data_IF_222605652339
#
_entry.id   IF_222605652339
#
_cell.length_a   1.000
_cell.length_b   1.000
_cell.length_c   1.000
_cell.angle_alpha   90.00
_cell.angle_beta   90.00
_cell.angle_gamma   90.00
#
_symmetry.space_group_name_H-M   'P 1'
#
loop_
_entity.id
_entity.type
_entity.pdbx_description
1 polymer ?
#
# COMPACT_ATOMS: atom_id res chain seq x y z
N UNK A 1 5.60 -0.72 -10.68
CA UNK A 1 5.74 0.62 -11.48
C UNK A 1 4.90 1.50 -10.53
N UNK A 2 4.48 2.88 -10.22
CA UNK A 2 3.67 3.59 -10.10
C UNK A 2 3.92 5.34 -10.13
N UNK A 3 3.31 5.88 -9.26
CA UNK A 3 3.19 7.53 -9.63
C UNK A 3 2.79 8.06 -8.19
N UNK A 4 3.20 9.32 -7.83
CA UNK A 4 2.67 10.00 -6.68
C UNK A 4 2.23 10.83 -6.98
N UNK A 5 1.80 12.17 -6.13
CA UNK A 5 1.68 13.53 -7.06
C UNK A 5 2.20 14.30 -5.73
N UNK A 6 3.50 15.23 -6.81
CA UNK A 6 4.43 16.07 -5.88
C UNK A 6 3.50 17.80 -6.19
N UNK A 7 2.93 17.44 -6.78
CA UNK A 7 1.94 18.92 -7.59
C UNK A 7 0.81 18.51 -8.16
N UNK A 8 -0.46 19.57 -7.96
CA UNK A 8 -1.15 19.49 -9.40
C UNK A 8 -1.25 19.27 -10.76
N UNK A 9 -0.08 19.21 -11.02
CA UNK A 9 0.03 18.84 -12.46
C UNK A 9 1.42 18.08 -12.66
N UNK A 10 1.98 17.24 -12.01
CA UNK A 10 3.46 16.86 -11.49
C UNK A 10 3.42 15.41 -10.93
N UNK A 11 3.30 14.69 -11.09
CA UNK A 11 3.77 13.45 -10.34
C UNK A 11 5.07 13.14 -10.38
N UNK A 12 5.86 12.32 -9.74
CA UNK A 12 7.27 11.22 -9.97
C UNK A 12 6.42 9.67 -9.68
N UNK A 13 7.58 9.54 -10.76
CA UNK A 13 7.53 7.88 -11.56
C UNK A 13 8.28 6.65 -10.11
N UNK A 14 7.66 5.98 -9.29
CA UNK A 14 8.46 5.24 -8.64
C UNK A 14 8.19 3.80 -9.29
N UNK A 15 9.86 2.99 -8.45
CA UNK A 15 9.87 1.61 -8.73
C UNK A 15 10.00 1.13 -7.62
N UNK A 16 9.40 -0.08 -7.34
CA UNK A 16 9.16 -1.80 -6.30
C UNK A 16 10.56 -2.17 -6.83
N UNK A 17 11.78 -2.38 -6.63
CA UNK A 17 12.87 -3.46 -7.28
C UNK A 17 13.02 -4.11 -6.04
N UNK A 18 13.14 -5.54 -6.32
CA UNK A 18 14.03 -6.65 -5.17
C UNK A 18 15.62 -6.58 -5.67
N UNK A 19 16.07 -6.30 -4.96
CA UNK A 19 17.73 -6.27 -5.01
C UNK A 19 17.98 -7.35 -4.95
N UNK A 20 19.63 -7.61 -5.13
CA UNK A 20 19.82 -10.00 -5.37
C UNK A 20 19.96 -9.75 -3.81
N UNK A 21 20.81 -8.48 -2.59
CA UNK A 21 20.58 -9.29 -1.72
C UNK A 21 19.52 -9.63 -0.77
N UNK A 22 17.84 -8.98 -1.11
CA UNK A 22 17.11 -9.67 -0.31
C UNK A 22 16.67 -10.83 0.01
N UNK A 23 16.17 -11.28 0.66
CA UNK A 23 15.99 -13.02 0.84
C UNK A 23 14.89 -12.89 1.51
N UNK A 24 13.94 -14.44 1.40
CA UNK A 24 12.99 -15.07 1.77
C UNK A 24 12.93 -14.53 4.11
N UNK A 25 14.01 -14.66 4.42
CA UNK A 25 13.83 -14.17 6.03
C UNK A 25 14.32 -13.05 6.11
N UNK A 26 15.02 -11.60 4.81
CA UNK A 26 15.23 -10.48 5.63
C UNK A 26 14.74 -9.86 3.94
N UNK A 27 13.26 -10.22 3.38
CA UNK A 27 12.88 -9.14 2.24
C UNK A 27 12.92 -8.10 2.25
N UNK A 28 13.67 -7.19 1.47
CA UNK A 28 13.96 -6.09 1.30
C UNK A 28 13.62 -5.72 0.19
N UNK A 29 12.73 -4.38 -0.30
CA UNK A 29 12.18 -3.48 -1.51
C UNK A 29 13.09 -2.55 -1.73
N UNK A 30 13.70 -2.32 -2.95
CA UNK A 30 14.26 -0.78 -3.04
C UNK A 30 13.30 -0.37 -3.90
N UNK A 31 12.78 1.39 -3.19
CA UNK A 31 11.56 1.86 -3.96
C UNK A 31 12.78 3.58 -4.46
N UNK A 32 12.46 3.02 -5.21
CA UNK A 32 13.29 4.44 -6.42
C UNK A 32 12.61 5.12 -6.76
N UNK A 33 12.78 6.71 -7.04
CA UNK A 33 12.25 7.41 -8.27
C UNK A 33 13.33 8.70 -7.64
N UNK A 34 12.82 9.92 -8.85
CA UNK A 34 13.52 11.30 -8.54
C UNK A 34 12.59 11.92 -7.74
N UNK A 35 13.87 12.54 -6.50
CA UNK A 35 12.95 13.59 -5.86
C UNK A 35 12.61 14.84 -6.37
N UNK A 36 12.23 15.48 -5.42
CA UNK A 36 11.79 17.40 -5.48
C UNK A 36 13.01 18.04 -5.42
N UNK A 37 14.25 17.45 -4.90
CA UNK A 37 15.72 18.23 -5.12
C UNK A 37 16.28 17.97 -5.85
N UNK A 38 15.46 17.03 -6.88
CA UNK A 38 16.50 16.60 -8.34
C UNK A 38 17.62 15.36 -8.39
N UNK A 39 17.57 14.71 -6.99
CA UNK A 39 18.46 13.25 -6.79
C UNK A 39 17.61 12.33 -7.12
N UNK A 40 18.54 11.27 -7.56
CA UNK A 40 17.76 9.71 -7.25
C UNK A 40 17.70 9.53 -6.14
N UNK A 41 16.49 8.77 -5.41
CA UNK A 41 16.48 8.57 -3.90
C UNK A 41 16.19 6.87 -4.34
N UNK A 42 16.92 6.37 -3.04
CA UNK A 42 16.68 4.96 -3.14
C UNK A 42 16.73 4.54 -1.38
N UNK A 43 15.56 4.15 -1.38
CA UNK A 43 15.13 3.65 -0.10
C UNK A 43 15.25 1.91 0.23
N UNK A 44 15.56 1.14 1.11
CA UNK A 44 15.74 -0.11 1.39
C UNK A 44 14.68 -0.20 2.25
N UNK A 45 13.18 -0.68 2.21
CA UNK A 45 12.09 -1.20 2.92
C UNK A 45 12.25 -2.75 3.06
N UNK A 46 12.82 -2.89 5.14
CA UNK A 46 12.56 -4.28 5.15
C UNK A 46 11.00 -4.79 4.98
N UNK A 47 10.69 -5.64 4.17
CA UNK A 47 8.91 -5.88 4.54
C UNK A 47 8.64 -6.07 5.85
N UNK A 48 9.76 -6.99 6.28
CA UNK A 48 9.00 -7.72 7.63
C UNK A 48 9.02 -6.82 8.60
N UNK A 49 9.63 -5.14 8.81
CA UNK A 49 9.36 -4.04 9.82
C UNK A 49 8.27 -3.06 9.32
N UNK A 50 7.62 -3.70 8.42
CA UNK A 50 6.57 -2.41 7.82
C UNK A 50 5.10 -3.02 8.41
N UNK A 51 4.68 -2.19 9.81
CA UNK A 51 3.66 -2.18 10.54
C UNK A 51 2.59 -1.79 9.43
N UNK A 52 1.65 -2.46 9.09
CA UNK A 52 -0.03 -1.88 8.51
C UNK A 52 -0.44 -0.91 8.96
N UNK A 53 -0.50 -1.13 10.59
CA UNK A 53 -1.37 -0.09 11.04
C UNK A 53 -0.36 1.50 11.61
N UNK A 54 0.78 1.19 10.70
CA UNK A 54 1.39 2.64 10.85
C UNK A 54 2.06 2.72 9.80
N UNK A 55 2.22 2.37 8.68
CA UNK A 55 2.65 2.54 7.28
C UNK A 55 2.76 3.39 6.34
N UNK A 56 3.99 4.53 5.84
CA UNK A 56 3.18 5.25 4.74
C UNK A 56 2.99 4.61 3.52
N UNK A 57 2.41 5.31 2.70
CA UNK A 57 1.74 4.93 0.94
C UNK A 57 3.62 4.41 0.30
N UNK A 58 4.45 5.01 0.96
CA UNK A 58 5.69 4.47 0.61
C UNK A 58 6.23 2.70 1.03
N UNK A 59 6.26 2.37 2.44
CA UNK A 59 6.19 1.13 2.79
C UNK A 59 5.31 0.37 2.44
N UNK A 60 3.45 0.92 2.49
CA UNK A 60 2.70 0.12 1.60
C UNK A 60 2.97 -0.60 0.58
N UNK A 61 3.12 0.46 -0.64
CA UNK A 61 3.95 -0.10 -1.98
C UNK A 61 4.89 -0.82 -2.02
N UNK A 62 6.29 -0.48 -1.27
CA UNK A 62 7.09 -1.84 -1.10
C UNK A 62 6.09 -3.22 -0.49
N UNK A 63 5.33 -2.90 0.21
CA UNK A 63 5.30 -4.18 1.22
C UNK A 63 4.23 -5.30 -0.19
N UNK A 64 3.00 -4.15 -0.14
CA UNK A 64 2.10 -5.16 -1.76
C UNK A 64 2.76 -5.35 -2.96
N UNK A 65 3.92 -4.87 -3.29
CA UNK A 65 4.78 -5.28 -4.53
C UNK A 65 5.47 -6.46 -4.02
N UNK A 66 5.85 -6.48 -3.00
CA UNK A 66 6.66 -7.99 -2.62
C UNK A 66 5.80 -9.06 -2.47
N UNK A 67 4.42 -8.94 -2.04
CA UNK A 67 3.50 -10.09 -2.11
C UNK A 67 3.04 -10.32 -3.47
N UNK A 68 2.57 -9.39 -4.72
CA UNK A 68 2.60 -9.47 -5.76
C UNK A 68 3.53 -10.08 -6.55
N UNK A 69 5.15 -9.91 -6.41
CA UNK A 69 6.49 -10.51 -6.71
C UNK A 69 6.08 -12.01 -6.27
N UNK A 70 6.00 -12.94 -5.15
CA UNK A 70 5.96 -14.10 -4.15
C UNK A 70 4.80 -14.45 -4.56
N UNK A 71 4.06 -13.82 -5.67
CA UNK A 71 2.18 -14.50 -6.28
C UNK A 71 1.32 -14.04 -4.89
N UNK A 72 1.49 -13.84 -3.99
CA UNK A 72 -0.04 -13.26 -3.36
C UNK A 72 -0.43 -11.92 -3.96
N UNK A 73 -1.37 -12.50 -4.67
CA UNK A 73 -1.79 -11.37 -5.07
C UNK A 73 -3.39 -11.36 -4.71
N UNK A 74 -3.95 -9.89 -5.43
CA UNK A 74 -5.14 -9.68 -4.91
C UNK A 74 -5.93 -10.05 -6.20
N UNK A 75 -7.47 -11.39 -6.39
CA UNK A 75 -7.49 -11.28 -7.50
C UNK A 75 -8.83 -10.53 -8.16
N UNK A 76 -8.45 -10.59 -9.92
CA UNK A 76 -8.94 -9.22 -10.48
C UNK A 76 -8.72 -8.00 -10.20
N UNK A 77 -8.40 -7.50 -9.45
CA UNK A 77 -6.79 -6.16 -9.38
C UNK A 77 -6.11 -6.48 -10.67
N UNK A 78 -5.51 -5.42 -10.88
CA UNK A 78 -4.20 -4.82 -12.14
C UNK A 78 -3.02 -5.39 -11.17
N UNK A 79 -2.94 -5.14 -9.87
CA UNK A 79 -1.41 -5.79 -8.98
C UNK A 79 -2.69 -5.02 -7.43
N UNK A 80 -1.63 -5.82 -6.82
CA UNK A 80 -2.09 -5.41 -4.85
C UNK A 80 -1.90 -3.73 -4.50
N UNK A 81 -0.99 -2.87 -5.33
CA UNK A 81 -0.74 -1.53 -5.00
C UNK A 81 -2.24 -0.96 -5.74
N UNK A 82 -3.01 -1.13 -6.86
CA UNK A 82 -4.07 -0.84 -7.32
C UNK A 82 -5.45 -1.01 -6.75
N UNK A 83 -5.48 -2.44 -5.58
CA UNK A 83 -6.12 -2.44 -5.37
C UNK A 83 -6.34 -1.52 -4.09
N UNK A 84 -5.35 -1.31 -3.40
CA UNK A 84 -4.67 -0.79 -2.16
C UNK A 84 -5.22 0.57 -2.29
N UNK A 85 -4.99 1.40 -3.20
CA UNK A 85 -5.26 2.53 -3.26
C UNK A 85 -6.33 3.32 -3.89
N UNK A 86 -7.40 2.12 -4.21
CA UNK A 86 -8.84 1.81 -4.45
C UNK A 86 -8.84 1.76 -2.93
N UNK A 87 -9.09 1.07 -2.30
CA UNK A 87 -9.58 1.17 -0.59
C UNK A 87 -9.33 2.31 -0.15
N UNK A 88 -8.10 3.13 -0.43
CA UNK A 88 -7.02 4.47 0.26
C UNK A 88 -8.43 5.47 0.35
N UNK A 89 -8.28 5.51 -1.37
CA UNK A 89 -9.74 6.41 -2.51
C UNK A 89 -10.91 6.64 -1.65
N UNK A 90 -11.31 5.22 -1.47
CA UNK A 90 -12.84 4.98 -1.03
C UNK A 90 -12.96 5.37 0.73
N UNK A 91 -12.12 4.86 1.17
CA UNK A 91 -12.21 5.37 2.79
C UNK A 91 -12.17 7.20 2.79
N UNK A 92 -11.28 7.87 1.89
CA UNK A 92 -10.90 9.68 2.34
C UNK A 92 -12.69 9.86 1.65
N UNK A 93 -12.99 9.32 0.39
CA UNK A 93 -14.21 9.93 0.11
C UNK A 93 -15.53 9.40 1.37
N UNK A 94 -15.44 8.54 1.64
CA UNK A 94 -16.26 8.15 2.98
C UNK A 94 -16.57 9.02 4.24
N UNK A 95 -15.11 9.27 4.33
CA UNK A 95 -14.28 9.51 5.44
C UNK A 95 -14.94 11.39 5.29
N UNK A 96 -14.31 11.82 3.88
CA UNK A 96 -14.40 13.35 3.79
C UNK A 96 -15.14 14.08 3.27
N UNK A 97 -16.09 13.31 2.51
CA UNK A 97 -16.97 13.61 1.30
C UNK A 97 -16.21 14.21 0.28
N UNK A 98 -15.40 13.82 -0.16
CA UNK A 98 -13.85 14.36 -1.20
C UNK A 98 -12.60 13.54 -1.04
N UNK A 99 -12.03 13.50 -2.36
CA UNK A 99 -10.85 12.91 -2.37
C UNK A 99 -10.00 14.11 -1.90
N UNK A 100 -8.93 13.48 -1.13
CA UNK A 100 -8.15 15.03 -0.89
C UNK A 100 -6.66 14.19 -1.12
N UNK A 101 -6.05 15.28 -2.38
CA UNK A 101 -5.00 14.67 -3.31
C UNK A 101 -3.96 15.22 -2.14
N UNK A 102 -2.89 14.51 -1.15
CA UNK A 102 -2.04 15.02 -0.62
C UNK A 102 -1.07 15.08 -1.61
N UNK A 103 -0.32 16.30 -1.65
CA UNK A 103 0.76 16.63 -2.58
C UNK A 103 1.56 16.99 -2.09
N UNK A 104 2.80 16.24 -2.28
CA UNK A 104 4.35 16.45 -2.25
C UNK A 104 5.03 14.94 -1.55
N UNK A 105 5.94 15.26 -1.74
CA UNK A 105 7.02 13.64 -1.45
C UNK A 105 6.85 13.37 -0.03
N UNK A 106 6.98 14.02 0.13
CA UNK A 106 6.57 13.76 2.17
C UNK A 106 5.27 12.75 2.80
N UNK A 107 4.57 13.35 1.58
CA UNK A 107 2.70 12.62 2.12
C UNK A 107 3.40 10.84 1.85
N UNK A 108 4.16 10.67 0.74
CA UNK A 108 3.97 9.35 -0.05
C UNK A 108 5.12 8.68 1.09
N UNK A 109 6.40 9.31 1.39
CA UNK A 109 7.57 9.30 2.11
C UNK A 109 7.14 8.97 3.80
N UNK A 110 6.65 9.57 4.50
CA UNK A 110 6.46 9.69 5.78
C UNK A 110 5.23 9.98 6.72
N UNK A 111 3.68 10.34 5.77
CA UNK A 111 2.74 10.08 6.03
C UNK A 111 1.86 8.54 6.80
N UNK A 112 2.12 8.62 7.86
CA UNK A 112 1.82 7.33 8.67
C UNK A 112 0.32 6.73 8.25
N UNK A 113 -0.57 5.65 8.12
CA UNK A 113 -1.76 5.68 8.02
C UNK A 113 -1.85 4.06 8.51
N UNK A 114 -3.14 3.74 9.27
CA UNK A 114 -3.46 2.79 9.61
C UNK A 114 -4.27 2.25 8.89
N UNK A 115 -3.44 1.42 7.68
CA UNK A 115 -4.21 0.82 6.33
C UNK A 115 -4.92 -0.45 6.34
N UNK A 116 -4.94 -1.28 7.73
CA UNK A 116 -5.95 -1.92 8.03
C UNK A 116 -6.99 -1.58 8.61
N UNK A 117 -7.06 -0.42 9.75
CA UNK A 117 -8.49 0.32 9.82
C UNK A 117 -8.83 0.99 8.78
N UNK A 118 -8.32 0.87 7.94
CA UNK A 118 -8.97 1.79 6.45
C UNK A 118 -9.77 0.98 5.52
N UNK A 119 -8.91 -0.34 5.52
CA UNK A 119 -10.31 -1.31 4.70
C UNK A 119 -10.82 -2.19 5.57
N UNK A 120 -11.00 -2.41 6.88
CA UNK A 120 -11.94 -2.55 7.41
C UNK A 120 -13.33 -1.71 7.66
N UNK A 121 -12.91 -0.59 7.57
CA UNK A 121 -13.89 0.86 7.50
C UNK A 121 -14.63 1.06 5.98
N UNK A 122 -13.85 0.61 4.55
CA UNK A 122 -14.49 0.59 3.28
C UNK A 122 -15.51 -1.08 3.29
N UNK A 123 -14.88 -1.70 4.31
CA UNK A 123 -15.62 -3.18 3.90
C UNK A 123 -16.88 -3.23 4.60
N UNK A 124 -17.40 -2.62 5.53
CA UNK A 124 -18.07 -2.44 6.65
C UNK A 124 -18.82 -1.40 5.73
N UNK A 125 -18.26 -0.47 5.10
CA UNK A 125 -19.11 0.46 4.56
C UNK A 125 -20.17 -0.22 3.01
N UNK A 126 -19.32 -1.23 2.15
CA UNK A 126 -19.60 -1.67 0.99
C UNK A 126 -20.68 -2.70 1.77
N UNK A 127 -20.42 -3.22 2.39
CA UNK A 127 -21.41 -3.86 3.09
C UNK A 127 -22.98 -3.87 3.03
N UNK A 128 -23.28 -2.50 3.78
CA UNK A 128 -24.02 -1.80 4.82
C UNK A 128 -24.73 -0.96 2.88
N UNK A 129 -23.87 -0.20 2.07
CA UNK A 129 -24.79 0.66 1.55
C UNK A 129 -24.31 0.19 0.13
N UNK A 130 -23.53 -0.83 0.37
CA UNK A 130 -23.48 -1.00 -1.66
C UNK A 130 -22.85 -2.68 -2.13
N UNK A 131 -23.77 -3.40 -1.78
CA UNK A 131 -24.06 -5.05 -1.66
C UNK A 131 -23.37 -5.61 -2.74
N UNK A 132 -23.59 -4.38 -3.92
CA UNK A 132 -23.92 -4.86 -5.25
C UNK A 132 -21.68 -4.86 -5.67
N UNK A 133 -21.24 -3.93 -5.00
CA UNK A 133 -19.94 -3.86 -5.01
C UNK A 133 -19.19 -4.98 -4.62
N UNK A 134 -19.48 -6.17 -5.14
CA UNK A 134 -19.05 -7.63 -4.43
C UNK A 134 -17.49 -7.32 -4.92
N UNK A 135 -16.91 -7.16 -5.76
CA UNK A 135 -15.61 -6.92 -6.36
C UNK A 135 -14.82 -6.35 -5.24
N UNK A 136 -14.92 -4.91 -5.06
CA UNK A 136 -14.14 -4.46 -3.86
C UNK A 136 -14.03 -5.10 -2.67
N UNK A 137 -15.87 -5.69 -2.02
CA UNK A 137 -15.71 -6.32 -0.95
C UNK A 137 -14.70 -7.74 -1.12
N UNK A 138 -14.22 -8.39 -2.29
CA UNK A 138 -13.63 -9.29 -2.31
C UNK A 138 -12.44 -8.87 -2.14
N UNK A 139 -11.89 -7.81 -2.55
CA UNK A 139 -10.80 -6.84 -2.42
C UNK A 139 -10.38 -6.57 -1.11
N UNK A 140 -11.27 -5.83 -0.36
CA UNK A 140 -10.78 -5.98 0.89
C UNK A 140 -10.51 -6.93 2.09
N UNK A 141 -11.39 -8.30 1.90
CA UNK A 141 -10.81 -9.51 2.05
C UNK A 141 -9.32 -10.14 2.02
N UNK A 142 -9.01 -9.73 0.77
CA UNK A 142 -7.97 -10.46 0.15
C UNK A 142 -6.60 -9.30 0.65
N UNK A 143 -6.88 -7.69 0.60
CA UNK A 143 -6.55 -7.33 1.22
C UNK A 143 -5.67 -7.64 2.92
N UNK A 144 -6.99 -7.61 3.85
CA UNK A 144 -7.01 -7.50 4.98
C UNK A 144 -6.33 -8.84 5.39
N UNK A 145 -6.24 -9.91 4.80
CA UNK A 145 -6.29 -11.40 5.00
C UNK A 145 -4.20 -10.96 4.54
N UNK A 146 -3.53 -10.52 3.43
CA UNK A 146 -2.40 -10.29 3.00
C UNK A 146 -1.60 -9.53 4.18
N UNK A 147 -2.08 -8.45 4.57
CA UNK A 147 -1.91 -7.66 5.76
C UNK A 147 -1.87 -8.23 7.27
N UNK A 148 -2.58 -9.27 7.46
CA UNK A 148 -2.51 -10.10 8.49
C UNK A 148 -1.87 -11.36 8.13
N UNK A 149 -1.29 -11.67 7.25
CA UNK A 149 -0.07 -12.82 7.09
C UNK A 149 1.51 -12.41 7.54
N UNK A 150 1.25 -11.12 7.59
CA UNK A 150 2.65 -10.38 8.55
C UNK A 150 2.61 -10.47 10.04
N UNK A 151 1.46 -10.80 10.72
CA UNK A 151 1.05 -11.04 11.92
C UNK A 151 1.22 -12.26 12.59
N UNK A 152 0.93 -13.67 11.54
CA UNK A 152 1.08 -14.40 11.76
C UNK A 152 2.26 -15.09 11.85
N UNK A 153 3.31 -14.72 11.23
CA UNK A 153 4.70 -14.74 11.54
C UNK A 153 5.55 -14.29 12.71
N UNK A 154 4.90 -13.08 12.59
CA UNK A 154 5.56 -12.55 14.42
C UNK A 154 4.75 -12.82 15.30
N UNK A 155 3.96 -14.02 15.57
CA UNK A 155 3.33 -14.60 16.53
C UNK A 155 3.83 -16.33 16.97
N UNK A 156 4.49 -16.62 16.15
CA UNK A 156 5.11 -17.76 16.02
C UNK A 156 6.21 -18.01 17.06
N UNK A 157 6.94 -16.43 17.29
CA UNK A 157 8.18 -16.69 17.89
C UNK A 157 7.60 -16.14 20.01
N UNK A 158 6.97 -16.74 20.12
CA UNK A 158 6.05 -16.68 21.81
C UNK A 158 6.28 -17.96 22.23
#
# INVERSE_FOLDING_TARGET
MTTFPVSSLVSHMVEAVIPPESTSEDPVVQVRFNGDDGKYHVYNIHVNDVNPNSASDMEMFAYVSYQDHIGNKTPGAFNNWAAYQIMKFTHELETYGDYRELLGENFFTGVKNDAEAMINQVFSWLKNNNPSAQKQARWCRDLLDMLNMGNVEALQEV
#
